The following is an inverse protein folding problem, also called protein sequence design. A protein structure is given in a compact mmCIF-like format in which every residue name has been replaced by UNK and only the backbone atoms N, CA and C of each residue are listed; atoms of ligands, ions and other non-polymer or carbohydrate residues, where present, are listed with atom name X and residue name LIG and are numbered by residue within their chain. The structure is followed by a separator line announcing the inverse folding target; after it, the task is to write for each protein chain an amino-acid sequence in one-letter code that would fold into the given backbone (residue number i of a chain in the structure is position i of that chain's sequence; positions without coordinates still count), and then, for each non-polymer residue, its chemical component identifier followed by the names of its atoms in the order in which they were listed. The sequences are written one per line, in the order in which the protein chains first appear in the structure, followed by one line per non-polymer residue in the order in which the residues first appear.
data_IF_987597470586
#
_entry.id   IF_987597470586
#
_cell.length_a   1.000
_cell.length_b   1.000
_cell.length_c   1.000
_cell.angle_alpha   90.00
_cell.angle_beta   90.00
_cell.angle_gamma   90.00
#
_symmetry.space_group_name_H-M   'P 1'
#
loop_
_entity.id
_entity.type
_entity.pdbx_description
1 polymer ?
#
# COMPACT_ATOMS: atom_id res chain seq x y z
N UNK A 1 -13.31 12.28 20.93
CA UNK A 1 -12.62 12.67 19.99
C UNK A 1 -11.63 11.71 20.16
N UNK A 2 -11.58 10.32 18.95
CA UNK A 2 -10.94 9.22 19.25
C UNK A 2 -9.36 10.07 18.48
N UNK A 3 -8.19 9.77 19.40
CA UNK A 3 -6.91 9.97 19.17
C UNK A 3 -6.14 9.67 17.89
N UNK A 4 -5.77 10.06 16.96
CA UNK A 4 -5.28 9.29 15.55
C UNK A 4 -4.38 8.10 16.22
N UNK A 5 -3.98 7.73 17.14
CA UNK A 5 -3.16 6.39 17.18
C UNK A 5 -4.32 5.35 18.19
N UNK A 6 -5.62 5.67 18.13
CA UNK A 6 -6.90 4.70 18.56
C UNK A 6 -7.08 4.62 16.90
N UNK A 7 -7.72 5.60 16.31
CA UNK A 7 -8.10 4.85 14.98
C UNK A 7 -7.22 4.28 14.49
N UNK A 8 -5.49 4.43 14.14
CA UNK A 8 -4.94 3.75 13.58
C UNK A 8 -4.79 2.36 13.77
N UNK A 9 -4.95 2.07 15.40
CA UNK A 9 -5.07 0.48 16.06
C UNK A 9 -6.00 -0.22 15.65
N UNK A 10 -7.19 0.59 15.45
CA UNK A 10 -8.73 -0.17 15.43
C UNK A 10 -8.93 -0.32 14.00
N UNK A 11 -8.53 0.44 13.05
CA UNK A 11 -8.12 0.40 11.99
C UNK A 11 -7.15 -0.96 11.25
N UNK A 12 -5.69 -1.00 12.27
CA UNK A 12 -4.96 -2.24 11.97
C UNK A 12 -5.61 -3.38 12.57
N UNK A 13 -6.77 -3.16 12.87
CA UNK A 13 -7.44 -5.02 13.96
C UNK A 13 -8.23 -5.31 12.66
N UNK A 14 -9.19 -4.26 12.53
CA UNK A 14 -9.90 -4.60 10.97
C UNK A 14 -9.42 -5.39 9.69
N UNK A 15 -8.60 -4.31 9.66
CA UNK A 15 -7.35 -4.92 8.48
C UNK A 15 -6.85 -6.60 8.58
N UNK A 16 -6.24 -6.66 9.84
CA UNK A 16 -5.63 -7.90 10.34
C UNK A 16 -6.49 -8.92 10.27
N UNK A 17 -7.86 -8.48 10.89
CA UNK A 17 -8.81 -9.76 10.72
C UNK A 17 -9.23 -9.82 9.48
N UNK A 18 -9.67 -8.89 8.14
CA UNK A 18 -10.20 -9.45 6.80
C UNK A 18 -8.92 -10.24 6.59
N UNK A 19 -7.39 -9.60 6.22
CA UNK A 19 -6.49 -9.79 5.45
C UNK A 19 -6.73 -11.89 5.82
N UNK A 20 -6.74 -12.11 7.47
CA UNK A 20 -6.55 -13.57 7.66
C UNK A 20 -7.85 -13.96 7.47
N UNK A 21 -9.06 -13.74 6.81
CA UNK A 21 -10.76 -14.89 5.93
C UNK A 21 -10.10 -14.76 4.85
N UNK A 22 -9.14 -14.17 3.95
CA UNK A 22 -8.70 -14.27 2.64
C UNK A 22 -7.25 -15.30 2.16
N UNK A 23 -7.09 -15.43 0.75
CA UNK A 23 -6.00 -16.32 0.64
C UNK A 23 -4.45 -15.80 0.85
N UNK A 24 -4.70 -14.39 1.25
CA UNK A 24 -3.65 -13.01 1.83
C UNK A 24 -3.30 -13.31 2.92
N UNK A 25 -3.63 -14.27 4.07
CA UNK A 25 -3.32 -14.51 5.38
C UNK A 25 -2.16 -14.84 5.43
N UNK A 26 -1.26 -15.65 4.48
CA UNK A 26 -0.13 -15.87 4.24
C UNK A 26 0.89 -14.80 4.26
N UNK A 27 0.76 -13.61 3.75
CA UNK A 27 1.22 -12.17 4.49
C UNK A 27 1.79 -11.79 5.32
N UNK A 28 0.80 -12.56 6.10
CA UNK A 28 1.34 -11.82 7.75
C UNK A 28 1.92 -13.28 8.42
N UNK A 29 1.91 -14.39 7.73
CA UNK A 29 2.71 -15.38 8.32
C UNK A 29 4.26 -14.81 8.99
N UNK A 30 4.28 -15.65 10.31
CA UNK A 30 5.42 -15.79 11.18
C UNK A 30 5.42 -13.60 11.65
N UNK A 31 4.45 -13.36 11.32
CA UNK A 31 4.92 -11.79 12.26
C UNK A 31 4.11 -12.01 13.94
N UNK A 32 5.23 -11.25 14.32
CA UNK A 32 4.54 -11.47 16.09
C UNK A 32 3.54 -10.46 16.81
N UNK A 33 3.26 -9.45 15.89
CA UNK A 33 2.39 -8.27 16.19
C UNK A 33 1.58 -7.84 14.42
N UNK A 34 0.86 -8.45 14.33
CA UNK A 34 0.58 -8.25 12.78
C UNK A 34 -0.07 -6.87 12.80
N UNK A 35 -1.34 -6.43 14.03
CA UNK A 35 -2.08 -5.10 13.95
C UNK A 35 -0.53 -4.64 14.14
N UNK A 36 0.04 -3.66 14.89
CA UNK A 36 1.27 -2.99 15.39
C UNK A 36 2.38 -2.71 13.86
N UNK A 37 2.35 -3.85 13.37
CA UNK A 37 2.91 -3.90 11.87
C UNK A 37 1.46 -2.98 10.46
N UNK A 38 0.96 -3.02 10.87
CA UNK A 38 -0.10 -2.75 9.78
C UNK A 38 -0.43 -1.74 10.08
N UNK A 39 -0.52 -1.22 11.33
CA UNK A 39 -0.46 0.58 12.02
C UNK A 39 0.23 1.04 11.39
N UNK A 40 1.51 0.66 11.55
CA UNK A 40 2.56 1.01 11.05
C UNK A 40 3.18 1.52 9.67
N UNK A 41 2.42 0.70 8.94
CA UNK A 41 2.17 0.39 7.17
C UNK A 41 1.03 1.67 6.95
N UNK A 42 0.13 1.93 7.84
CA UNK A 42 -0.75 3.20 7.22
C UNK A 42 0.02 4.63 7.45
N UNK A 43 1.66 4.60 8.64
CA UNK A 43 2.47 5.96 8.58
C UNK A 43 2.49 5.93 7.29
N UNK A 44 3.32 4.80 6.47
CA UNK A 44 4.27 4.86 5.30
C UNK A 44 3.27 5.08 4.14
N UNK A 45 2.20 4.64 4.37
CA UNK A 45 1.19 4.71 3.06
C UNK A 45 0.58 6.31 3.40
N UNK A 46 0.57 7.05 4.16
CA UNK A 46 0.92 8.95 4.54
C UNK A 46 1.71 9.23 3.79
N UNK A 47 3.13 8.83 3.95
CA UNK A 47 4.33 9.20 3.28
C UNK A 47 4.04 8.77 1.80
N UNK A 48 4.38 7.82 1.08
CA UNK A 48 3.45 7.25 0.08
C UNK A 48 2.65 8.36 -0.39
N UNK A 49 1.13 8.81 -0.17
CA UNK A 49 0.03 9.60 -0.54
C UNK A 49 0.97 10.81 -0.43
N UNK A 50 1.80 11.47 0.11
CA UNK A 50 2.71 12.82 0.41
C UNK A 50 3.19 12.92 -1.11
N UNK A 51 3.74 11.84 -1.24
CA UNK A 51 4.82 11.93 -2.59
C UNK A 51 3.90 11.69 -4.01
N UNK A 52 3.40 10.78 -4.07
CA UNK A 52 2.59 10.52 -5.36
C UNK A 52 1.30 11.09 -5.53
N UNK A 53 0.62 11.68 -4.42
CA UNK A 53 -0.30 12.44 -4.29
C UNK A 53 -1.67 11.62 -4.90
N UNK A 54 -1.76 10.15 -4.46
CA UNK A 54 -2.83 8.99 -4.93
C UNK A 54 -4.02 9.46 -4.00
N UNK A 55 -4.46 10.32 -3.07
CA UNK A 55 -5.73 10.63 -2.17
C UNK A 55 -6.55 11.68 -3.35
N UNK A 56 -5.48 12.60 -3.52
CA UNK A 56 -5.82 13.92 -4.72
C UNK A 56 -6.23 13.10 -5.78
N UNK A 57 -5.48 12.64 -6.29
CA UNK A 57 -5.72 12.16 -8.01
C UNK A 57 -7.44 11.34 -7.71
N UNK A 58 -7.76 10.72 -6.97
CA UNK A 58 -8.58 9.66 -6.69
C UNK A 58 -10.35 10.33 -6.35
N UNK A 59 -9.53 11.48 -5.75
CA UNK A 59 -10.58 12.21 -5.18
C UNK A 59 -11.04 13.25 -6.38
N UNK A 60 -9.76 13.55 -7.23
CA UNK A 60 -10.33 14.54 -7.93
C UNK A 60 -10.82 13.89 -9.30
N UNK A 61 -10.94 12.02 -9.74
CA UNK A 61 -10.82 11.63 -11.00
C UNK A 61 -12.70 11.03 -10.60
N UNK A 62 -12.65 10.98 -8.92
CA UNK A 62 -14.31 10.75 -8.68
C UNK A 62 -15.03 12.00 -8.93
N UNK A 63 -14.45 13.52 -8.52
CA UNK A 63 -15.35 14.14 -8.82
C UNK A 63 -15.78 14.62 -10.63
N UNK A 64 -14.69 14.31 -10.79
CA UNK A 64 -14.85 14.40 -12.35
C UNK A 64 -16.43 13.58 -12.48
N UNK A 65 -16.52 11.86 -12.33
CA UNK A 65 -17.08 11.38 -12.57
C UNK A 65 -18.60 11.68 -12.50
N UNK A 66 -18.94 12.15 -11.19
CA UNK A 66 -19.74 12.68 -10.24
C UNK A 66 -20.23 14.21 -11.50
N UNK A 67 -19.78 15.27 -11.60
CA UNK A 67 -20.12 16.22 -12.78
C UNK A 67 -20.64 15.55 -14.01
N UNK A 68 -19.82 14.71 -14.53
CA UNK A 68 -20.45 13.61 -16.02
C UNK A 68 -21.73 13.13 -16.02
N UNK A 69 -22.14 12.35 -14.05
CA UNK A 69 -23.36 11.84 -13.84
C UNK A 69 -23.06 10.36 -14.19
N UNK A 70 -21.83 10.45 -14.54
CA UNK A 70 -21.21 8.70 -14.70
C UNK A 70 -20.78 7.56 -13.34
N UNK A 71 -21.36 6.40 -13.44
CA UNK A 71 -21.30 5.74 -11.96
C UNK A 71 -20.15 5.58 -12.01
N UNK A 72 -19.92 5.33 -10.48
CA UNK A 72 -18.39 5.08 -9.88
C UNK A 72 -18.54 3.71 -9.21
N UNK A 73 -17.44 2.80 -9.91
CA UNK A 73 -17.21 1.70 -9.20
C UNK A 73 -16.05 2.13 -8.91
N UNK A 74 -15.57 0.23 -8.78
CA UNK A 74 -14.06 0.13 -8.00
C UNK A 74 -13.20 0.10 -9.16
N UNK A 75 -13.50 0.04 -10.35
CA UNK A 75 -12.40 -0.23 -11.57
C UNK A 75 -11.43 1.52 -11.98
N UNK A 76 -12.40 2.64 -11.39
CA UNK A 76 -12.12 3.97 -11.08
C UNK A 76 -10.83 3.98 -10.35
N UNK A 77 -11.06 3.46 -9.38
CA UNK A 77 -9.87 3.81 -8.59
C UNK A 77 -8.64 2.51 -8.88
N UNK A 78 -8.82 1.58 -9.25
CA UNK A 78 -7.47 0.83 -10.03
C UNK A 78 -6.63 1.71 -10.72
N UNK A 79 -7.92 2.29 -11.72
CA UNK A 79 -7.42 2.87 -13.32
C UNK A 79 -6.55 4.59 -12.49
N UNK A 80 -7.16 5.17 -11.66
CA UNK A 80 -6.68 6.35 -10.91
C UNK A 80 -5.45 5.81 -10.16
N UNK A 81 -4.98 4.71 -9.59
CA UNK A 81 -3.53 4.40 -8.99
C UNK A 81 -2.85 4.02 -9.91
N UNK A 82 -2.98 3.45 -11.34
CA UNK A 82 -2.67 3.03 -11.76
C UNK A 82 -2.07 3.88 -12.67
N UNK A 83 -2.88 5.07 -13.14
CA UNK A 83 -2.47 6.37 -14.01
C UNK A 83 -1.32 7.05 -12.92
N UNK A 84 -1.42 6.90 -11.18
CA UNK A 84 -0.60 7.58 -10.92
C UNK A 84 0.66 6.79 -10.81
N UNK A 85 0.97 6.17 -10.60
CA UNK A 85 1.91 5.03 -10.54
C UNK A 85 2.52 5.49 -11.86
N UNK A 86 1.85 5.24 -12.95
CA UNK A 86 2.46 5.62 -14.64
C UNK A 86 3.30 6.63 -14.30
N UNK A 87 2.61 7.77 -14.30
CA UNK A 87 2.69 9.23 -14.24
C UNK A 87 4.67 9.79 -13.31
N UNK A 88 4.35 8.80 -12.10
CA UNK A 88 5.68 8.61 -11.04
C UNK A 88 6.83 7.88 -11.89
N UNK A 89 6.19 6.53 -11.82
CA UNK A 89 7.49 6.40 -13.07
C UNK A 89 8.09 6.59 -14.20
N UNK A 90 7.51 7.39 -15.11
CA UNK A 90 7.66 7.83 -16.46
C UNK A 90 7.99 9.18 -15.98
N UNK A 91 8.63 9.89 -14.88
CA UNK A 91 9.08 11.17 -14.33
C UNK A 91 9.98 10.81 -14.79
N UNK A 92 10.82 12.18 -15.48
CA UNK A 92 12.23 12.51 -16.00
C UNK A 92 13.17 12.30 -14.65
N UNK A 93 12.88 12.39 -13.44
CA UNK A 93 13.27 12.65 -12.00
C UNK A 93 12.75 11.45 -11.04
N UNK A 94 12.55 10.30 -11.67
CA UNK A 94 12.17 9.12 -11.00
C UNK A 94 13.02 8.48 -10.02
N UNK A 95 14.14 8.20 -10.35
CA UNK A 95 15.51 7.82 -9.39
C UNK A 95 15.40 9.08 -7.97
N UNK A 96 15.46 9.97 -8.52
CA UNK A 96 15.58 11.15 -7.53
C UNK A 96 14.14 11.06 -6.60
N UNK A 97 13.03 10.90 -7.07
CA UNK A 97 12.03 10.77 -6.55
C UNK A 97 11.80 9.82 -5.46
N UNK A 98 12.13 8.76 -6.15
CA UNK A 98 12.16 7.02 -4.98
C UNK A 98 12.91 7.12 -4.51
N UNK A 99 14.55 7.70 -4.42
CA UNK A 99 15.18 7.26 -3.53
C UNK A 99 14.66 8.22 -2.19
N UNK A 100 14.32 9.64 -2.51
CA UNK A 100 13.82 10.61 -1.59
C UNK A 100 12.62 9.59 -1.08
N UNK A 101 11.46 9.17 -1.87
CA UNK A 101 10.86 8.24 -1.54
C UNK A 101 10.98 6.90 -0.59
N UNK A 102 12.07 6.61 -0.90
CA UNK A 102 12.45 5.31 -0.05
C UNK A 102 12.82 6.39 1.67
N UNK A 103 13.96 6.82 1.06
CA UNK A 103 14.81 8.10 2.30
C UNK A 103 13.36 8.43 3.68
N UNK A 104 12.41 8.78 3.28
CA UNK A 104 11.14 9.09 4.02
C UNK A 104 10.72 7.67 4.48
N UNK A 105 10.12 7.13 3.69
CA UNK A 105 9.73 5.49 4.13
C UNK A 105 10.91 5.08 5.32
N UNK A 106 12.28 4.60 5.54
CA UNK A 106 13.38 4.19 5.87
C UNK A 106 13.37 5.10 7.43
N UNK A 107 13.69 6.79 7.62
CA UNK A 107 12.67 7.41 8.02
C UNK A 107 11.56 7.76 9.10
N UNK A 108 10.69 6.58 8.89
CA UNK A 108 9.44 6.29 9.68
C UNK A 108 9.73 5.66 10.69
N UNK A 109 9.26 6.02 11.63
CA UNK A 109 9.25 5.19 12.95
C UNK A 109 9.55 4.08 13.07
N UNK A 110 7.99 3.48 12.40
CA UNK A 110 7.27 2.68 12.23
C UNK A 110 8.11 1.36 11.75
N UNK A 111 9.15 1.76 10.68
CA UNK A 111 10.29 1.21 10.11
C UNK A 111 11.11 0.59 11.07
N UNK A 112 11.94 1.72 11.17
CA UNK A 112 13.12 1.72 12.28
C UNK A 112 12.79 0.46 13.49
N UNK A 113 11.82 0.86 14.13
CA UNK A 113 11.18 0.18 15.54
C UNK A 113 10.84 -1.55 14.84
N UNK A 114 10.73 -1.59 13.59
CA UNK A 114 9.98 -3.06 13.21
C UNK A 114 10.74 -3.65 11.75
N UNK A 115 11.83 -3.09 11.53
CA UNK A 115 12.67 -3.96 10.44
C UNK A 115 12.53 -5.20 9.98
N UNK A 116 13.06 -6.43 11.14
CA UNK A 116 12.78 -7.34 10.95
C UNK A 116 11.38 -8.46 10.49
N UNK A 117 10.47 -7.55 10.77
CA UNK A 117 8.96 -8.04 11.05
C UNK A 117 8.33 -7.65 9.44
N UNK A 118 8.99 -6.41 9.13
CA UNK A 118 8.43 -6.04 7.71
C UNK A 118 9.72 -6.53 6.73
N UNK A 119 11.10 -6.94 6.88
CA UNK A 119 12.01 -8.31 6.17
C UNK A 119 10.73 -9.10 6.25
N UNK A 120 10.25 -9.98 6.86
CA UNK A 120 9.61 -11.21 6.87
C UNK A 120 7.99 -10.62 6.10
N UNK A 121 7.49 -9.66 6.30
CA UNK A 121 6.20 -8.84 5.44
C UNK A 121 6.59 -9.54 3.47
N UNK A 122 7.87 -8.62 3.38
CA UNK A 122 8.17 -8.28 2.13
C UNK A 122 8.39 -9.77 1.49
N UNK A 123 9.07 -11.09 2.08
CA UNK A 123 9.29 -11.59 1.69
C UNK A 123 8.39 -12.76 1.73
N UNK A 124 7.24 -12.36 2.82
CA UNK A 124 6.02 -13.47 2.27
C UNK A 124 4.94 -12.81 1.20
N UNK A 125 5.08 -11.26 0.80
CA UNK A 125 4.54 -11.03 -0.38
C UNK A 125 5.76 -11.30 -1.69
N UNK A 126 6.63 -11.56 -1.54
CA UNK A 126 7.47 -12.25 -2.74
C UNK A 126 7.05 -13.77 -3.07
N UNK A 127 7.17 -14.57 -1.75
CA UNK A 127 6.52 -15.77 -2.52
C UNK A 127 5.48 -16.09 -2.89
N UNK A 128 4.14 -14.88 -2.46
CA UNK A 128 2.75 -15.31 -2.62
C UNK A 128 2.36 -14.76 -4.49
N UNK A 129 3.44 -13.65 -4.88
CA UNK A 129 3.85 -13.44 -6.14
C UNK A 129 4.78 -14.61 -7.04
N UNK A 130 5.15 -15.09 -6.44
CA UNK A 130 6.06 -16.53 -6.97
C UNK A 130 5.34 -17.95 -6.83
N UNK A 131 3.95 -17.77 -6.12
CA UNK A 131 3.32 -18.80 -5.82
C UNK A 131 2.07 -18.96 -7.27
N UNK A 132 2.17 -17.36 -7.75
CA UNK A 132 0.82 -16.83 -8.94
C UNK A 132 1.56 -17.20 -9.78
N UNK A 133 2.42 -17.01 -9.48
CA UNK A 133 3.61 -16.75 -11.33
C UNK A 133 3.74 -18.10 -11.65
N UNK A 134 3.16 -18.76 -12.04
CA UNK A 134 3.43 -20.30 -13.32
C UNK A 134 4.45 -19.99 -13.59
N UNK A 135 5.47 -20.42 -13.41
CA UNK A 135 6.57 -20.65 -14.28
C UNK A 135 6.54 -21.14 -15.58
N UNK A 136 5.46 -21.85 -15.78
CA UNK A 136 5.59 -22.76 -17.85
C UNK A 136 4.27 -21.48 -18.31
N UNK A 137 3.99 -20.45 -17.53
CA UNK A 137 3.71 -19.70 -18.68
C UNK A 137 4.73 -18.36 -18.49
N UNK A 138 5.97 -17.89 -18.34
CA UNK A 138 7.01 -17.19 -18.25
C UNK A 138 8.35 -17.81 -19.25
N UNK A 139 7.88 -18.87 -20.02
CA UNK A 139 8.74 -19.57 -21.08
C UNK A 139 7.76 -19.92 -22.30
N UNK A 140 7.84 -18.73 -22.97
CA UNK A 140 7.28 -18.66 -24.93
C UNK A 140 8.31 -17.28 -25.40
#
# INVERSE_FOLDING_TARGET
MLESRDFSQVGARIFVTEINKTKYKTLLKDITNPENLISNIFGIISVVNKNLSISDNIIDEVFKKLQANETIDTTLLTNSLQTTINKFINNPRFEANLINLLKEIVKTEGIRNNKSQFGILFKNTLNLLFSELNPGQLVW
#
